data_IF_032266545271
#
_entry.id   IF_032266545271
#
_cell.length_a   1.000
_cell.length_b   1.000
_cell.length_c   1.000
_cell.angle_alpha   90.00
_cell.angle_beta   90.00
_cell.angle_gamma   90.00
#
_symmetry.space_group_name_H-M   'P 1'
#
loop_
_entity.id
_entity.type
_entity.pdbx_description
1 polymer ?
#
# COMPACT_ATOMS: atom_id res chain seq x y z
N UNK A 1 -31.71 51.11 20.49
CA UNK A 1 -32.75 50.94 21.82
C UNK A 1 -34.10 50.50 21.88
N UNK A 2 -34.37 49.63 22.67
CA UNK A 2 -35.62 48.91 23.01
C UNK A 2 -36.54 47.97 21.41
N UNK A 3 -36.40 47.04 21.83
CA UNK A 3 -37.36 45.71 22.13
C UNK A 3 -38.79 46.27 21.91
N UNK A 4 -38.89 45.13 21.08
CA UNK A 4 -40.39 43.94 20.75
C UNK A 4 -40.44 43.11 21.87
N UNK A 5 -41.32 42.75 22.73
CA UNK A 5 -41.08 41.52 23.22
C UNK A 5 -42.69 41.36 22.79
N UNK A 6 -43.01 40.09 22.87
CA UNK A 6 -44.37 39.81 22.67
C UNK A 6 -44.73 38.14 23.17
N UNK A 7 -45.05 38.04 24.56
CA UNK A 7 -46.43 37.33 24.67
C UNK A 7 -45.97 36.10 25.18
N UNK A 8 -45.86 35.70 26.61
CA UNK A 8 -46.62 34.09 27.27
C UNK A 8 -47.37 33.47 26.62
N UNK A 9 -47.26 32.09 26.77
CA UNK A 9 -48.08 31.39 26.82
C UNK A 9 -47.73 30.20 27.30
N UNK A 10 -47.97 30.10 28.65
CA UNK A 10 -48.13 28.90 29.13
C UNK A 10 -49.21 27.83 28.45
N UNK A 11 -49.01 26.54 28.14
CA UNK A 11 -49.58 25.52 28.40
C UNK A 11 -49.08 24.30 28.66
N UNK A 12 -49.68 23.71 29.66
CA UNK A 12 -48.96 22.51 30.17
C UNK A 12 -50.23 21.24 29.62
N UNK A 13 -49.30 20.23 30.18
CA UNK A 13 -49.40 18.82 28.98
C UNK A 13 -50.85 17.80 29.55
N UNK A 14 -50.93 17.09 28.40
CA UNK A 14 -52.03 15.93 28.15
C UNK A 14 -50.88 14.38 28.62
N UNK A 15 -51.51 14.53 29.90
CA UNK A 15 -51.31 13.16 30.39
C UNK A 15 -51.27 11.71 29.38
N UNK A 16 -51.12 10.65 29.89
CA UNK A 16 -51.51 8.99 29.93
C UNK A 16 -51.28 8.48 28.52
N UNK A 17 -50.68 7.20 28.53
CA UNK A 17 -50.99 5.68 28.44
C UNK A 17 -51.38 5.60 27.11
N UNK A 18 -50.52 4.72 25.96
CA UNK A 18 -50.87 3.86 24.92
C UNK A 18 -50.15 3.04 25.11
N UNK A 19 -50.50 1.77 25.29
CA UNK A 19 -49.74 0.79 25.01
C UNK A 19 -49.89 0.06 23.82
N UNK A 20 -49.19 -0.18 22.79
CA UNK A 20 -49.55 -1.30 21.72
C UNK A 20 -48.11 -1.35 20.99
N UNK A 21 -47.28 -2.11 20.77
CA UNK A 21 -46.44 -2.80 20.23
C UNK A 21 -45.95 -2.48 18.62
N UNK A 22 -44.88 -2.82 17.96
CA UNK A 22 -43.97 -4.09 18.20
C UNK A 22 -42.78 -4.03 17.64
N UNK A 23 -41.89 -5.20 18.88
CA UNK A 23 -41.23 -5.96 18.13
C UNK A 23 -40.97 -6.82 17.14
N UNK A 24 -39.94 -6.38 16.21
CA UNK A 24 -40.18 -7.18 15.03
C UNK A 24 -38.42 -6.10 14.13
N UNK A 25 -37.38 -6.21 15.12
CA UNK A 25 -35.86 -5.70 13.88
C UNK A 25 -35.16 -6.66 13.71
N UNK A 26 -35.58 -6.03 12.10
CA UNK A 26 -35.00 -7.29 11.05
C UNK A 26 -33.69 -6.80 11.02
N UNK A 27 -32.84 -8.39 11.28
CA UNK A 27 -31.60 -8.20 11.35
C UNK A 27 -31.52 -8.11 9.76
N UNK A 28 -31.07 -6.68 9.01
CA UNK A 28 -30.69 -7.25 7.91
C UNK A 28 -29.31 -8.35 7.71
N UNK A 29 -29.35 -9.11 7.88
CA UNK A 29 -28.10 -10.57 6.90
C UNK A 29 -28.01 -9.84 5.36
N UNK A 30 -27.59 -9.31 5.14
CA UNK A 30 -26.44 -8.71 4.06
C UNK A 30 -25.39 -10.15 3.56
N UNK A 31 -25.42 -11.46 3.85
CA UNK A 31 -24.52 -12.49 3.43
C UNK A 31 -24.89 -12.35 1.71
N UNK A 32 -24.48 -11.71 0.93
CA UNK A 32 -23.90 -12.37 -0.16
C UNK A 32 -22.77 -12.13 -0.85
N UNK A 33 -22.29 -13.77 -1.39
CA UNK A 33 -20.93 -13.66 -2.34
C UNK A 33 -19.75 -13.83 -1.35
N UNK A 34 -19.52 -15.35 -1.18
CA UNK A 34 -18.31 -16.13 -0.86
C UNK A 34 -18.24 -16.53 -2.03
N UNK A 35 -17.67 -16.20 -3.26
CA UNK A 35 -16.21 -16.69 -4.69
C UNK A 35 -16.01 -15.81 -4.86
N UNK A 36 -14.99 -14.90 -4.79
CA UNK A 36 -14.01 -13.74 -6.01
C UNK A 36 -12.79 -14.67 -5.12
N UNK A 37 -12.50 -15.15 -5.56
CA UNK A 37 -11.07 -15.51 -5.65
C UNK A 37 -9.72 -14.50 -4.95
N UNK A 38 -9.34 -13.85 -4.03
CA UNK A 38 -8.83 -13.16 -3.76
C UNK A 38 -9.14 -11.99 -3.12
N UNK A 39 -9.04 -11.79 -1.65
CA UNK A 39 -9.53 -10.76 -1.08
C UNK A 39 -8.54 -9.67 -1.21
N UNK A 40 -8.81 -8.28 -1.66
CA UNK A 40 -8.22 -7.25 -1.90
C UNK A 40 -6.98 -6.47 -0.77
N UNK A 41 -7.62 -6.98 0.64
CA UNK A 41 -7.22 -6.79 1.77
C UNK A 41 -5.93 -7.35 1.93
N UNK A 42 -4.78 -8.05 0.65
CA UNK A 42 -3.78 -8.58 0.56
C UNK A 42 -2.89 -8.20 -0.08
N UNK A 43 -3.55 -7.09 -1.01
CA UNK A 43 -3.04 -6.32 -2.22
C UNK A 43 -1.65 -5.20 -1.24
N UNK A 44 -0.29 -5.18 -1.99
CA UNK A 44 0.86 -4.54 -1.28
C UNK A 44 1.49 -4.85 -0.23
N UNK A 45 0.89 -6.05 0.13
CA UNK A 45 1.49 -6.59 1.70
C UNK A 45 3.04 -6.90 1.78
N UNK A 46 3.55 -7.20 0.69
CA UNK A 46 5.28 -7.69 0.34
C UNK A 46 5.74 -6.32 0.76
N UNK A 47 5.42 -5.10 -0.13
CA UNK A 47 5.99 -4.26 -0.35
C UNK A 47 5.91 -2.84 0.62
N UNK A 48 5.14 -3.34 1.37
CA UNK A 48 4.83 -2.54 2.28
C UNK A 48 5.64 -3.03 4.26
N UNK A 49 5.97 -4.49 3.59
CA UNK A 49 6.43 -5.17 4.68
C UNK A 49 8.41 -5.18 4.74
N UNK A 50 8.37 -4.90 3.32
CA UNK A 50 9.80 -4.74 2.90
C UNK A 50 10.62 -3.53 3.57
N UNK A 51 11.62 -3.37 4.14
CA UNK A 51 12.27 -2.89 4.98
C UNK A 51 12.74 -1.18 3.60
N UNK A 52 12.29 -0.22 3.92
CA UNK A 52 12.54 0.73 2.67
C UNK A 52 14.45 1.13 2.36
N UNK A 53 14.69 0.40 1.98
CA UNK A 53 16.21 0.42 1.56
C UNK A 53 16.59 2.09 0.78
N UNK A 54 16.88 2.66 1.35
CA UNK A 54 17.12 4.30 0.69
C UNK A 54 18.35 3.98 -0.58
N UNK A 55 18.32 4.76 -1.42
CA UNK A 55 19.10 4.53 -2.87
C UNK A 55 20.60 4.97 -2.20
N UNK A 56 21.54 4.20 -2.13
CA UNK A 56 23.22 4.34 -2.26
C UNK A 56 23.14 5.54 -3.18
N UNK A 57 23.98 6.31 -2.52
CA UNK A 57 24.71 7.43 -3.62
C UNK A 57 26.00 6.75 -4.50
N UNK A 58 25.85 6.28 -5.30
CA UNK A 58 26.77 5.56 -6.60
C UNK A 58 27.19 6.47 -7.60
N UNK A 59 28.80 7.21 -7.33
CA UNK A 59 29.43 7.87 -8.65
C UNK A 59 28.58 7.26 -9.71
N UNK A 60 29.01 8.31 -10.73
CA UNK A 60 28.13 8.31 -11.94
C UNK A 60 29.20 7.39 -12.88
N UNK A 61 28.79 6.37 -13.32
CA UNK A 61 29.09 5.32 -14.11
C UNK A 61 29.29 6.65 -15.81
N UNK A 62 30.07 6.74 -16.38
CA UNK A 62 30.30 7.15 -17.59
C UNK A 62 29.86 6.42 -18.32
N UNK A 63 29.29 7.31 -19.60
CA UNK A 63 28.54 7.13 -20.83
C UNK A 63 29.17 6.85 -22.13
N UNK A 64 28.51 6.22 -23.04
CA UNK A 64 29.28 6.20 -24.32
C UNK A 64 30.12 4.79 -24.47
N UNK A 65 31.36 5.98 -25.04
CA UNK A 65 32.92 5.22 -25.56
C UNK A 65 33.56 4.54 -24.39
N UNK A 66 33.53 6.07 -23.30
CA UNK A 66 34.00 5.88 -22.18
C UNK A 66 33.86 4.26 -21.39
N UNK A 67 32.39 4.17 -21.09
CA UNK A 67 31.78 2.73 -20.87
C UNK A 67 32.35 1.53 -21.39
N UNK A 68 32.40 1.49 -23.05
CA UNK A 68 32.53 0.33 -23.43
C UNK A 68 34.02 -0.12 -23.51
N UNK A 69 34.88 1.06 -23.39
CA UNK A 69 36.51 0.82 -23.18
C UNK A 69 36.42 0.46 -22.08
N UNK A 70 36.40 0.22 -20.45
CA UNK A 70 35.85 -0.03 -19.21
C UNK A 70 35.78 -1.74 -19.38
N UNK A 71 34.58 -1.68 -20.16
CA UNK A 71 33.83 -3.10 -20.56
C UNK A 71 34.75 -4.21 -20.82
N UNK A 72 35.12 -3.53 -22.06
CA UNK A 72 36.54 -4.33 -23.06
C UNK A 72 37.47 -4.75 -22.01
N UNK A 73 37.62 -3.84 -21.22
CA UNK A 73 39.16 -4.22 -20.66
C UNK A 73 38.38 -5.43 -19.56
N UNK A 74 37.52 -4.88 -18.89
CA UNK A 74 37.50 -6.18 -17.52
C UNK A 74 36.87 -7.58 -18.53
N UNK A 75 36.74 -7.26 -19.80
CA UNK A 75 36.15 -8.86 -20.18
C UNK A 75 37.30 -9.55 -20.80
N UNK A 76 37.84 -8.60 -21.52
CA UNK A 76 39.03 -9.52 -22.26
C UNK A 76 40.22 -9.03 -22.13
N UNK A 77 40.78 -7.88 -21.50
CA UNK A 77 42.24 -7.51 -21.62
C UNK A 77 42.60 -8.23 -20.26
N UNK A 78 42.22 -8.12 -19.08
CA UNK A 78 42.38 -8.17 -17.64
C UNK A 78 41.84 -9.26 -16.74
N UNK A 79 41.18 -10.12 -18.16
CA UNK A 79 40.56 -11.55 -17.06
C UNK A 79 40.86 -12.82 -18.64
N UNK A 80 42.25 -13.34 -18.34
CA UNK A 80 42.49 -14.33 -18.99
C UNK A 80 41.71 -15.44 -18.37
N UNK A 81 40.67 -15.91 -18.86
CA UNK A 81 39.48 -17.45 -18.86
C UNK A 81 40.81 -18.49 -19.22
N UNK A 82 41.02 -19.51 -18.24
CA UNK A 82 41.28 -20.68 -18.61
C UNK A 82 41.03 -21.10 -19.88
N UNK A 83 41.98 -21.79 -20.67
CA UNK A 83 41.06 -22.42 -22.46
C UNK A 83 39.90 -23.34 -21.94
N UNK A 84 38.95 -23.25 -22.03
CA UNK A 84 37.70 -24.01 -21.78
C UNK A 84 36.65 -23.58 -20.99
N UNK A 85 36.88 -22.29 -19.99
CA UNK A 85 36.21 -22.10 -19.11
C UNK A 85 35.14 -20.47 -19.34
N UNK A 86 33.91 -20.72 -19.74
CA UNK A 86 32.92 -19.38 -20.13
C UNK A 86 33.04 -18.66 -18.63
N UNK A 87 33.45 -17.48 -19.03
CA UNK A 87 33.26 -16.65 -17.89
C UNK A 87 32.07 -15.91 -16.87
N UNK A 88 31.81 -16.30 -15.87
CA UNK A 88 30.75 -15.72 -14.82
C UNK A 88 31.04 -14.07 -14.04
N UNK A 89 30.05 -13.50 -14.65
CA UNK A 89 30.08 -12.37 -14.91
C UNK A 89 29.62 -11.31 -12.85
N UNK A 90 28.76 -12.40 -12.42
CA UNK A 90 28.27 -12.30 -11.38
C UNK A 90 28.23 -13.78 -10.26
N UNK A 91 29.01 -14.21 -10.24
CA UNK A 91 29.56 -15.30 -9.14
C UNK A 91 28.68 -14.99 -8.00
N UNK A 92 28.09 -15.64 -7.29
CA UNK A 92 28.27 -15.66 -5.56
C UNK A 92 29.07 -15.47 -4.91
N UNK A 93 29.43 -14.76 -3.96
CA UNK A 93 30.54 -15.20 -2.61
C UNK A 93 30.14 -16.16 -2.47
N UNK A 94 30.39 -17.55 -2.77
CA UNK A 94 30.65 -18.58 -1.89
C UNK A 94 31.27 -18.80 -0.27
N UNK A 95 30.20 -18.80 0.53
CA UNK A 95 30.69 -18.36 2.04
C UNK A 95 31.80 -18.58 2.40
#
# INVERSE_FOLDING_TARGET
MRRFGARNRQESPPTASSLFAPLFGHHHSDKTSASLHGSLARAGKVKSQTPKVEKQEKKKTPKGRAKKRILYNRRFVNVTAAPGGKRRMNPAPEK
#
